data_IF_934948582581
#
_entry.id   IF_934948582581
#
_cell.length_a   1.000
_cell.length_b   1.000
_cell.length_c   1.000
_cell.angle_alpha   90.00
_cell.angle_beta   90.00
_cell.angle_gamma   90.00
#
_symmetry.space_group_name_H-M   'P 1'
#
loop_
_entity.id
_entity.type
_entity.pdbx_description
1 polymer ?
#
# COMPACT_ATOMS: atom_id res chain seq x y z
N UNK A 1 1.99 -5.20 33.01
CA UNK A 1 0.75 -5.69 31.92
C UNK A 1 2.07 -6.04 31.05
N UNK A 2 2.08 -7.35 30.39
CA UNK A 2 2.57 -7.76 29.75
C UNK A 2 2.90 -7.10 28.43
N UNK A 3 3.95 -6.87 27.74
CA UNK A 3 4.27 -6.22 26.73
C UNK A 3 2.90 -7.00 25.74
N UNK A 4 2.44 -5.83 25.36
CA UNK A 4 1.47 -6.41 24.15
C UNK A 4 2.10 -6.22 23.23
N UNK A 5 2.10 -7.29 22.57
CA UNK A 5 3.13 -7.72 20.91
C UNK A 5 2.19 -6.97 20.24
N UNK A 6 2.21 -5.55 19.87
CA UNK A 6 1.35 -4.72 19.68
C UNK A 6 1.79 -5.33 17.61
N UNK A 7 2.50 -5.93 17.45
CA UNK A 7 3.24 -6.30 16.31
C UNK A 7 2.61 -7.85 15.82
N UNK A 8 2.45 -7.89 14.48
CA UNK A 8 1.98 -9.07 14.37
C UNK A 8 2.61 -9.93 12.97
N UNK A 9 3.81 -10.10 13.60
CA UNK A 9 4.77 -10.23 12.67
C UNK A 9 4.49 -11.71 11.55
N UNK A 10 3.82 -12.74 11.65
CA UNK A 10 3.49 -13.41 10.84
C UNK A 10 2.23 -12.88 9.63
N UNK A 11 1.16 -12.18 10.20
CA UNK A 11 0.38 -11.23 9.35
C UNK A 11 1.23 -10.42 8.31
N UNK A 12 2.54 -9.82 9.03
CA UNK A 12 3.45 -8.91 8.14
C UNK A 12 4.27 -10.11 7.09
N UNK A 13 4.57 -10.93 7.71
CA UNK A 13 5.00 -11.75 6.42
C UNK A 13 4.51 -12.67 5.66
N UNK A 14 3.16 -12.68 6.15
CA UNK A 14 2.16 -13.70 5.11
C UNK A 14 1.78 -12.75 3.88
N UNK A 15 1.01 -11.21 4.53
CA UNK A 15 0.70 -10.22 3.93
C UNK A 15 2.44 -9.87 2.26
N UNK A 16 3.26 -9.78 2.83
CA UNK A 16 4.30 -9.53 1.95
C UNK A 16 4.84 -10.95 1.16
N UNK A 17 4.06 -12.29 1.33
CA UNK A 17 4.22 -13.29 0.09
C UNK A 17 3.66 -13.18 -0.45
N UNK A 18 2.35 -12.92 0.14
CA UNK A 18 0.85 -12.91 -0.82
C UNK A 18 0.98 -11.69 -2.01
N UNK A 19 1.61 -10.50 -1.59
CA UNK A 19 1.87 -9.41 -2.23
C UNK A 19 2.71 -9.82 -2.92
N UNK A 20 3.74 -10.25 -3.04
CA UNK A 20 4.49 -10.79 -4.28
C UNK A 20 4.02 -11.78 -5.57
N UNK A 21 3.43 -12.37 -4.95
CA UNK A 21 2.64 -13.32 -5.75
C UNK A 21 1.24 -12.16 -6.63
N UNK A 22 0.52 -11.25 -6.25
CA UNK A 22 -0.14 -10.52 -6.69
C UNK A 22 0.60 -9.62 -7.32
N UNK A 23 1.45 -9.02 -7.21
CA UNK A 23 2.06 -7.79 -7.59
C UNK A 23 2.60 -8.36 -9.13
N UNK A 24 3.31 -9.52 -9.09
CA UNK A 24 3.85 -9.95 -9.87
C UNK A 24 3.42 -9.95 -11.28
N UNK A 25 2.13 -10.11 -11.23
CA UNK A 25 0.81 -10.02 -12.17
C UNK A 25 1.25 -9.02 -12.88
N UNK A 26 1.66 -7.47 -12.15
CA UNK A 26 1.84 -6.01 -13.09
C UNK A 26 2.80 -6.76 -14.22
N UNK A 27 3.62 -7.36 -13.74
CA UNK A 27 4.81 -7.27 -14.90
C UNK A 27 5.04 -8.12 -16.14
N UNK A 28 3.22 -8.58 -16.20
CA UNK A 28 2.76 -8.92 -17.81
C UNK A 28 2.46 -8.08 -18.51
N UNK A 29 2.60 -8.67 -19.30
CA UNK A 29 2.62 -7.84 -21.03
C UNK A 29 1.57 -7.88 -21.55
N UNK A 30 -0.03 -8.57 -21.05
CA UNK A 30 -0.91 -8.49 -21.21
C UNK A 30 -1.54 -7.03 -20.87
N UNK A 31 -1.90 -5.95 -21.05
CA UNK A 31 -2.26 -5.07 -20.89
C UNK A 31 -4.21 -5.25 -20.40
N UNK A 32 -4.93 -6.14 -20.70
CA UNK A 32 -6.15 -6.80 -19.99
C UNK A 32 -6.00 -7.21 -18.82
N UNK A 33 -4.38 -8.48 -18.66
CA UNK A 33 -4.41 -8.83 -17.47
C UNK A 33 -4.20 -7.90 -16.14
N UNK A 34 -3.21 -6.89 -16.52
CA UNK A 34 -2.69 -5.68 -16.01
C UNK A 34 -4.44 -4.94 -15.44
N UNK A 35 -5.18 -4.55 -16.47
CA UNK A 35 -6.05 -3.62 -15.98
C UNK A 35 -7.30 -4.35 -15.09
N UNK A 36 -7.49 -6.06 -15.00
CA UNK A 36 -8.35 -6.83 -14.21
C UNK A 36 -7.61 -7.03 -12.79
N UNK A 37 -6.15 -7.07 -12.65
CA UNK A 37 -5.55 -6.49 -11.23
C UNK A 37 -5.64 -5.15 -10.86
N UNK A 38 -5.79 -3.84 -11.94
CA UNK A 38 -5.75 -2.75 -11.42
C UNK A 38 -7.34 -2.53 -11.23
N UNK A 39 -8.57 -3.30 -11.09
CA UNK A 39 -9.51 -2.97 -11.01
C UNK A 39 -9.76 -4.04 -9.53
N UNK A 40 -9.07 -5.06 -9.35
CA UNK A 40 -9.28 -5.50 -8.27
C UNK A 40 -8.30 -4.66 -6.86
N UNK A 41 -7.77 -3.67 -7.30
CA UNK A 41 -7.23 -2.73 -6.16
C UNK A 41 -8.32 -1.41 -5.65
N UNK A 42 -9.21 -1.83 -6.22
CA UNK A 42 -10.49 -0.72 -5.66
C UNK A 42 -11.09 -0.81 -4.49
N UNK A 43 -10.86 0.14 -3.06
CA UNK A 43 -11.60 0.27 -2.25
C UNK A 43 -13.14 -0.33 -2.20
N UNK A 44 -13.54 -1.16 -1.66
CA UNK A 44 -15.08 -1.60 -1.38
C UNK A 44 -15.74 -0.45 -0.21
N UNK A 45 -16.90 -0.21 -0.55
CA UNK A 45 -17.21 0.65 1.02
C UNK A 45 -16.62 0.64 2.59
N UNK A 46 -17.11 -1.08 2.63
CA UNK A 46 -16.58 -1.14 3.50
C UNK A 46 -15.40 -1.17 4.46
N UNK A 47 -14.66 -1.41 3.13
CA UNK A 47 -12.84 -1.19 3.04
C UNK A 47 -12.16 0.20 3.82
N UNK A 48 -13.00 1.73 3.34
CA UNK A 48 -12.22 2.16 4.33
C UNK A 48 -12.35 2.38 6.29
N UNK A 49 -13.32 2.12 6.62
CA UNK A 49 -13.53 1.91 7.94
C UNK A 49 -12.51 0.51 8.16
N UNK A 50 -12.08 -0.49 7.31
CA UNK A 50 -11.18 -1.08 8.19
C UNK A 50 -9.69 -0.21 8.05
N UNK A 51 -9.20 0.26 6.99
CA UNK A 51 -8.15 0.92 6.51
C UNK A 51 -8.01 2.85 7.63
N UNK A 52 -9.00 3.21 7.55
CA UNK A 52 -8.53 4.41 8.31
C UNK A 52 -9.57 4.79 9.36
N UNK A 53 -9.10 5.82 10.28
CA UNK A 53 -10.03 5.89 11.20
C UNK A 53 -10.68 6.70 11.22
N UNK A 54 -12.13 6.75 11.55
CA UNK A 54 -13.91 7.30 11.11
C UNK A 54 -13.62 8.57 10.70
N UNK A 55 -12.97 9.80 11.98
CA UNK A 55 -13.29 11.39 11.58
C UNK A 55 -12.20 11.28 9.82
N UNK A 56 -11.55 10.67 9.64
CA UNK A 56 -10.43 11.28 8.25
C UNK A 56 -11.20 10.39 7.30
N UNK A 57 -11.81 9.60 7.02
CA UNK A 57 -12.40 8.71 5.75
C UNK A 57 -12.98 9.70 5.06
N UNK A 58 -13.99 10.93 5.10
CA UNK A 58 -14.71 11.77 4.05
C UNK A 58 -13.35 12.55 3.65
N UNK A 59 -12.02 12.73 3.97
CA UNK A 59 -11.23 13.46 3.48
C UNK A 59 -10.00 12.67 2.67
N UNK A 60 -10.50 11.24 2.99
CA UNK A 60 -9.26 10.50 2.36
C UNK A 60 -10.28 10.10 1.33
N UNK A 61 -11.62 9.73 0.97
CA UNK A 61 -12.50 9.84 0.30
C UNK A 61 -12.91 10.73 -0.93
N UNK A 62 -12.76 11.78 -0.50
CA UNK A 62 -12.20 13.13 -1.56
C UNK A 62 -11.15 13.03 -2.61
N UNK A 63 -10.16 12.96 -1.31
CA UNK A 63 -9.14 12.84 -1.93
C UNK A 63 -9.04 11.59 -3.15
N UNK A 64 -8.84 10.87 -2.68
CA UNK A 64 -8.87 9.71 -4.07
C UNK A 64 -9.94 9.36 -5.30
N UNK A 65 -11.31 10.08 -5.07
CA UNK A 65 -12.01 10.14 -6.54
C UNK A 65 -11.40 10.36 -7.31
N UNK A 66 -10.45 11.11 -7.62
CA UNK A 66 -9.95 11.85 -8.63
C UNK A 66 -9.15 10.45 -9.34
N UNK A 67 -8.64 10.03 -8.56
CA UNK A 67 -7.58 8.86 -8.65
C UNK A 67 -7.87 7.86 -9.42
N UNK A 68 -8.89 7.84 -8.69
CA UNK A 68 -10.23 6.00 -8.79
C UNK A 68 -10.58 6.44 -10.38
N UNK A 69 -11.28 7.55 -10.40
CA UNK A 69 -12.28 7.85 -11.53
C UNK A 69 -10.82 8.26 -12.62
N UNK A 70 -9.61 8.34 -12.81
CA UNK A 70 -8.70 8.39 -13.65
C UNK A 70 -8.15 7.02 -13.83
N UNK A 71 -8.72 6.04 -13.11
CA UNK A 71 -8.32 5.05 -13.64
C UNK A 71 -6.65 4.29 -13.55
N UNK A 72 -5.94 4.87 -12.54
CA UNK A 72 -4.36 4.92 -12.23
C UNK A 72 -4.08 3.53 -12.19
N UNK A 73 -3.26 2.98 -12.58
CA UNK A 73 -2.65 1.50 -12.32
C UNK A 73 -1.19 1.30 -11.94
N UNK A 74 -0.82 0.89 -11.30
CA UNK A 74 0.91 0.48 -11.05
C UNK A 74 1.34 -0.46 -12.41
N UNK A 75 2.74 0.28 -12.88
CA UNK A 75 2.80 -0.53 -13.74
C UNK A 75 4.43 -0.25 -13.57
N UNK A 76 5.31 -1.44 -14.51
CA UNK A 76 6.47 -1.34 -14.54
C UNK A 76 7.73 -0.81 -15.88
N UNK A 77 8.76 -0.45 -16.15
CA UNK A 77 9.02 0.05 -17.34
C UNK A 77 9.59 -1.17 -18.10
N UNK A 78 9.55 -0.77 -19.21
CA UNK A 78 10.41 -2.00 -20.48
C UNK A 78 12.20 -2.46 -19.46
N UNK A 79 11.79 -3.73 -19.40
CA UNK A 79 13.01 -4.43 -18.85
C UNK A 79 13.14 -4.46 -17.40
N UNK A 80 12.22 -4.02 -16.62
CA UNK A 80 11.71 -4.05 -15.19
C UNK A 80 11.01 -5.76 -14.83
N UNK A 81 11.43 -6.35 -14.59
CA UNK A 81 10.98 -7.75 -14.59
C UNK A 81 11.19 -8.42 -13.05
N UNK A 82 11.75 -7.34 -11.96
CA UNK A 82 11.78 -8.05 -10.80
C UNK A 82 11.22 -7.08 -10.11
N UNK A 83 10.75 -7.84 -8.81
CA UNK A 83 9.39 -7.25 -8.53
C UNK A 83 10.37 -7.15 -6.56
N UNK A 84 10.39 -5.89 -5.98
CA UNK A 84 10.70 -6.30 -4.35
C UNK A 84 9.64 -5.61 -3.17
N UNK A 85 9.36 -6.58 -2.60
CA UNK A 85 8.22 -6.02 -2.10
C UNK A 85 8.78 -5.28 -0.05
N UNK A 86 8.32 -4.67 0.66
CA UNK A 86 8.42 -4.60 2.00
C UNK A 86 7.04 -4.45 2.54
N UNK A 87 6.63 -4.76 3.57
CA UNK A 87 4.96 -4.92 4.36
C UNK A 87 6.16 -4.25 5.91
N UNK A 88 4.85 -3.12 6.50
CA UNK A 88 4.99 -3.12 7.96
C UNK A 88 3.82 -2.67 8.08
N UNK A 89 3.33 -2.59 9.62
CA UNK A 89 2.50 -2.76 10.47
C UNK A 89 2.47 -0.81 10.72
N UNK A 90 0.82 -0.41 10.59
CA UNK A 90 0.82 0.85 10.89
C UNK A 90 1.37 1.51 12.08
N UNK A 91 1.85 1.15 12.92
CA UNK A 91 2.68 1.51 13.75
C UNK A 91 3.78 1.48 14.00
N UNK A 92 4.45 0.57 12.71
CA UNK A 92 6.20 0.86 12.64
C UNK A 92 6.42 2.21 11.96
N UNK A 93 4.50 2.65 10.98
CA UNK A 93 5.24 3.91 10.44
C UNK A 93 5.04 5.22 11.01
N UNK A 94 4.94 4.89 12.22
CA UNK A 94 4.65 6.41 13.29
C UNK A 94 6.04 6.79 13.47
N UNK A 95 7.00 6.20 13.21
CA UNK A 95 8.38 6.63 14.49
C UNK A 95 9.34 5.52 12.92
N UNK A 96 9.89 6.88 13.11
CA UNK A 96 11.52 6.36 12.18
C UNK A 96 12.06 5.56 12.78
N UNK A 97 12.64 4.09 12.10
CA UNK A 97 13.07 2.93 12.10
C UNK A 97 12.84 2.83 10.75
N UNK A 98 14.45 1.51 10.95
CA UNK A 98 14.81 0.80 9.69
C UNK A 98 13.89 0.32 8.54
N UNK A 99 12.42 -0.11 9.24
CA UNK A 99 11.42 -0.45 8.10
C UNK A 99 10.79 0.36 7.80
N UNK A 100 10.54 1.98 8.74
CA UNK A 100 9.66 3.03 8.21
C UNK A 100 10.51 3.58 7.35
N UNK A 101 12.10 3.49 7.46
CA UNK A 101 12.60 3.97 6.13
C UNK A 101 12.44 3.69 4.70
N UNK A 102 11.86 2.34 4.97
CA UNK A 102 11.84 1.61 3.43
C UNK A 102 10.78 2.40 2.62
N UNK A 103 9.78 2.79 3.00
CA UNK A 103 8.66 3.86 2.67
C UNK A 103 8.89 5.33 2.77
N UNK A 104 7.96 5.55 1.64
CA UNK A 104 8.31 7.50 1.36
C UNK A 104 8.00 7.91 2.89
N UNK A 105 8.69 8.91 2.87
CA UNK A 105 8.94 9.98 4.63
C UNK A 105 7.21 10.63 4.89
N UNK A 106 6.57 10.70 3.71
CA UNK A 106 5.13 11.30 4.06
C UNK A 106 4.49 10.15 5.10
N UNK A 107 5.06 8.49 5.11
CA UNK A 107 4.37 8.08 5.73
C UNK A 107 4.18 8.51 7.59
N UNK A 108 4.87 8.99 7.55
CA UNK A 108 4.95 9.19 9.37
C UNK A 108 4.16 10.63 10.03
N UNK A 109 3.67 11.28 8.85
CA UNK A 109 2.81 12.42 9.08
C UNK A 109 1.42 11.87 9.00
N UNK A 110 0.78 10.71 8.37
CA UNK A 110 -0.25 10.25 8.49
C UNK A 110 -1.10 8.75 9.21
N UNK A 111 0.26 7.88 9.15
CA UNK A 111 0.21 7.04 10.31
C UNK A 111 -0.52 6.72 10.88
N UNK A 112 -0.52 7.76 11.36
CA UNK A 112 -1.68 7.31 13.18
C UNK A 112 -3.50 7.90 12.99
N UNK A 113 -3.74 7.94 11.35
CA UNK A 113 -5.00 7.79 10.94
C UNK A 113 -5.02 6.86 10.30
N UNK A 114 -4.08 5.98 9.68
CA UNK A 114 -4.18 4.59 10.23
C UNK A 114 -4.93 3.77 10.74
N UNK A 115 -6.19 2.45 10.82
CA UNK A 115 -6.34 1.76 11.94
C UNK A 115 -5.07 0.80 12.18
N UNK A 116 -5.08 0.95 13.49
CA UNK A 116 -4.34 0.40 14.14
C UNK A 116 -4.29 -1.29 13.99
N UNK A 117 -3.05 -1.85 13.54
CA UNK A 117 -2.83 -3.22 13.01
C UNK A 117 -2.74 -3.50 11.42
N UNK A 118 -3.29 -2.35 10.99
CA UNK A 118 -3.52 -1.95 9.26
C UNK A 118 -1.44 -2.44 9.07
N UNK A 119 -1.49 -3.39 7.94
CA UNK A 119 -0.56 -3.99 7.32
C UNK A 119 -0.51 -2.95 5.84
N UNK A 120 0.91 -2.19 5.81
CA UNK A 120 0.91 -1.32 4.72
C UNK A 120 2.38 -1.64 3.90
N UNK A 121 1.94 -1.62 2.01
CA UNK A 121 2.93 -2.47 1.59
C UNK A 121 3.68 -1.26 0.81
N UNK A 122 5.18 -1.33 0.51
CA UNK A 122 5.60 -0.55 -0.59
C UNK A 122 6.11 -1.62 -1.55
N UNK A 123 6.57 -1.38 -2.73
CA UNK A 123 7.49 -1.93 -3.39
C UNK A 123 8.12 -1.51 -4.41
N UNK A 124 8.83 -2.28 -5.90
CA UNK A 124 9.31 -1.19 -6.79
C UNK A 124 9.31 -2.59 -7.69
N UNK A 125 9.57 -2.18 -9.15
CA UNK A 125 9.95 -2.87 -10.28
C UNK A 125 11.10 -2.28 -10.73
N UNK A 126 12.00 -3.71 -10.48
CA UNK A 126 13.21 -2.92 -11.02
C UNK A 126 14.22 -4.09 -12.23
N UNK A 127 14.84 -3.57 -13.13
CA UNK A 127 15.59 -4.36 -13.97
C UNK A 127 16.81 -5.68 -12.85
N UNK A 128 16.84 -6.15 -13.88
CA UNK A 128 17.52 -7.71 -12.63
C UNK A 128 18.99 -7.20 -12.62
N UNK A 129 18.98 -6.88 -10.70
CA UNK A 129 20.75 -6.51 -10.53
C UNK A 129 21.03 -5.07 -10.05
N UNK A 130 19.21 -4.36 -10.28
CA UNK A 130 19.20 -2.69 -10.02
C UNK A 130 18.35 -3.51 -8.89
N UNK A 131 18.81 -1.83 -7.63
CA UNK A 131 18.28 -1.84 -6.48
C UNK A 131 16.85 -0.57 -6.63
N UNK A 132 17.34 0.05 -7.70
CA UNK A 132 16.36 1.59 -8.41
C UNK A 132 15.18 1.15 -9.20
N UNK A 133 13.82 1.60 -9.49
CA UNK A 133 13.02 1.14 -10.51
C UNK A 133 11.94 2.30 -9.88
N UNK A 134 10.68 1.68 -10.70
CA UNK A 134 9.44 2.23 -10.43
C UNK A 134 8.70 1.97 -9.11
N UNK A 135 9.01 2.90 -8.02
CA UNK A 135 7.99 3.06 -7.08
C UNK A 135 6.86 3.02 -6.87
N UNK A 136 6.04 1.90 -5.44
CA UNK A 136 4.60 2.44 -5.66
C UNK A 136 4.56 1.83 -4.08
N UNK A 137 3.47 2.55 -3.23
CA UNK A 137 3.12 2.57 -1.91
C UNK A 137 1.72 2.76 -2.12
N UNK A 138 1.08 2.24 -0.86
CA UNK A 138 -0.25 2.47 -0.32
C UNK A 138 -0.77 1.16 -0.39
N UNK A 139 -0.10 -0.05 -0.59
CA UNK A 139 -0.53 -1.24 -0.89
C UNK A 139 -1.28 -1.99 0.66
N UNK A 140 -2.58 -2.01 0.82
CA UNK A 140 -2.94 -2.70 2.36
C UNK A 140 -3.26 -3.59 2.35
N UNK A 141 -3.04 -5.08 3.00
CA UNK A 141 -3.74 -6.15 3.11
C UNK A 141 -4.63 -5.84 4.29
N UNK A 142 -6.34 -6.51 3.78
CA UNK A 142 -7.22 -6.75 4.82
C UNK A 142 -7.16 -7.77 5.45
N UNK A 143 -8.51 -7.92 6.28
CA UNK A 143 -8.58 -8.75 7.16
C UNK A 143 -8.74 -10.10 6.35
N UNK A 144 -9.49 -10.24 5.25
CA UNK A 144 -10.11 -11.08 4.16
C UNK A 144 -9.14 -11.39 3.28
N UNK A 145 -7.63 -11.03 3.66
CA UNK A 145 -6.95 -11.30 2.58
C UNK A 145 -6.93 -10.98 1.41
N UNK A 146 -7.80 -9.81 1.02
CA UNK A 146 -7.57 -9.36 -0.17
C UNK A 146 -6.74 -7.88 0.15
N UNK A 147 -6.40 -7.03 -1.06
CA UNK A 147 -5.13 -5.94 -1.02
C UNK A 147 -6.60 -4.89 -1.87
N UNK A 148 -6.25 -3.78 -1.16
CA UNK A 148 -6.43 -2.19 -1.44
C UNK A 148 -5.47 -1.89 -1.73
N UNK A 149 -5.37 -0.44 -2.94
CA UNK A 149 -4.43 0.47 -2.77
C UNK A 149 -4.90 1.94 -2.36
N UNK A 150 -4.26 2.55 -1.67
CA UNK A 150 -3.89 4.30 -1.15
C UNK A 150 -2.93 4.71 -1.68
N UNK A 151 -2.51 4.82 -2.47
CA UNK A 151 -1.26 5.42 -2.76
C UNK A 151 -0.87 6.94 -2.55
N UNK A 152 0.50 6.82 -1.80
CA UNK A 152 0.66 8.45 -1.14
C UNK A 152 -0.16 8.80 -0.47
N UNK A 153 -0.93 8.34 0.81
CA UNK A 153 -1.96 8.84 1.30
C UNK A 153 -1.43 10.02 2.27
N UNK A 154 -0.12 10.18 2.57
CA UNK A 154 0.09 12.02 3.31
C UNK A 154 0.02 13.02 2.05
N UNK A 155 -0.99 12.53 0.78
CA UNK A 155 -0.85 13.99 -0.09
C UNK A 155 -2.00 14.11 0.23
N UNK A 156 -3.22 13.49 1.38
CA UNK A 156 -4.89 13.91 1.79
C UNK A 156 -4.61 15.26 2.56
N UNK A 157 -3.07 15.22 3.23
CA UNK A 157 -3.02 16.08 3.88
C UNK A 157 -3.00 18.10 3.21
N UNK A 158 -2.49 18.06 1.92
CA UNK A 158 -2.32 19.21 1.74
C UNK A 158 -3.36 19.76 1.10
N UNK A 159 -4.64 19.00 0.83
CA UNK A 159 -6.15 19.28 0.19
C UNK A 159 -6.71 20.20 1.36
N UNK A 160 -7.17 21.11 0.49
CA UNK A 160 -7.54 22.21 1.02
C UNK A 160 -9.39 21.72 1.52
N UNK A 161 -9.95 21.77 2.51
CA UNK A 161 -11.19 21.24 3.14
C UNK A 161 -12.34 22.09 2.26
#
# INVERSE_FOLDING_TARGET
>A
MDDINVFDIQRIHKAQTKAQVFLNGFLSNDPERRAVLGSQLRPREEDWALTFVDEVIPRFQKYYQGLFLANVTPAAKVGQTQLRVTAAQAEHLIFRNPLSDRFPGGYKKVAHLFQPGTIWLAWKFTEPGKTTGMAYDGLVYLPDERFVWFPKPWRMLSQSS
#
